data_IF_962545798906
#
_entry.id   IF_962545798906
#
_cell.length_a   1.000
_cell.length_b   1.000
_cell.length_c   1.000
_cell.angle_alpha   90.00
_cell.angle_beta   90.00
_cell.angle_gamma   90.00
#
_symmetry.space_group_name_H-M   'P 1'
#
loop_
_entity.id
_entity.type
_entity.pdbx_description
1 polymer ?
#
# COMPACT_ATOMS: atom_id res chain seq x y z
N UNK A 1 -11.00 27.73 33.86
CA UNK A 1 -11.09 28.86 32.37
C UNK A 1 -10.33 27.95 31.59
N UNK A 2 -10.44 26.37 31.25
CA UNK A 2 -9.64 25.71 30.07
C UNK A 2 -10.08 26.26 28.70
N UNK A 3 -9.35 26.87 28.02
CA UNK A 3 -10.03 26.85 26.62
C UNK A 3 -9.86 25.55 25.75
N UNK A 4 -10.88 25.69 25.82
CA UNK A 4 -11.56 24.73 24.70
C UNK A 4 -11.09 24.92 23.20
N UNK A 5 -9.61 24.60 23.30
CA UNK A 5 -9.01 24.68 22.06
C UNK A 5 -9.54 23.48 21.36
N UNK A 6 -10.18 24.02 19.94
CA UNK A 6 -11.38 23.21 19.32
C UNK A 6 -10.27 21.67 18.63
N UNK A 7 -11.12 20.71 19.49
CA UNK A 7 -10.06 19.31 19.67
C UNK A 7 -9.88 18.81 18.02
N UNK A 8 -10.56 19.50 16.92
CA UNK A 8 -10.21 19.67 15.71
C UNK A 8 -9.68 19.73 14.96
N UNK A 9 -7.85 20.97 15.78
CA UNK A 9 -7.06 21.65 15.17
C UNK A 9 -5.99 20.87 16.25
N UNK A 10 -6.04 19.94 17.05
CA UNK A 10 -5.29 19.09 17.96
C UNK A 10 -3.87 18.45 17.12
N UNK A 11 -2.65 18.98 16.69
CA UNK A 11 -1.72 17.61 15.85
C UNK A 11 -1.99 16.78 16.55
N UNK A 12 -1.60 16.36 17.54
CA UNK A 12 -1.79 14.94 17.86
C UNK A 12 -2.71 14.24 17.43
N UNK A 13 -3.78 14.58 17.02
CA UNK A 13 -5.51 14.39 17.03
C UNK A 13 -5.70 14.23 15.32
N UNK A 14 -5.18 15.33 14.59
CA UNK A 14 -5.20 15.25 13.21
C UNK A 14 -4.00 14.12 12.62
N UNK A 15 -2.97 14.13 13.62
CA UNK A 15 -1.82 13.03 12.89
C UNK A 15 -2.91 11.68 12.95
N UNK A 16 -3.60 10.81 13.48
CA UNK A 16 -4.45 9.47 13.42
C UNK A 16 -5.00 8.85 12.63
N UNK A 17 -5.33 10.42 11.63
CA UNK A 17 -6.14 10.18 10.24
C UNK A 17 -4.74 10.36 9.08
N UNK A 18 -3.68 10.76 9.31
CA UNK A 18 -2.49 10.54 8.34
C UNK A 18 -2.36 9.19 7.72
N UNK A 19 -2.33 8.45 8.80
CA UNK A 19 -2.22 6.98 8.47
C UNK A 19 -2.99 6.09 7.67
N UNK A 20 -4.84 6.38 7.66
CA UNK A 20 -5.98 5.51 7.31
C UNK A 20 -6.06 6.50 5.28
N UNK A 21 -5.42 7.59 5.63
CA UNK A 21 -5.52 8.82 4.12
C UNK A 21 -4.75 8.11 3.50
N UNK A 22 -3.52 7.86 3.83
CA UNK A 22 -2.29 7.58 2.76
C UNK A 22 -2.12 6.29 2.40
N UNK A 23 -2.90 5.06 3.41
CA UNK A 23 -3.46 3.54 2.94
C UNK A 23 -4.53 3.52 2.26
N UNK A 24 -5.15 5.05 1.71
CA UNK A 24 -6.41 4.68 0.71
C UNK A 24 -5.66 4.98 -0.34
N UNK A 25 -5.14 5.83 -0.18
CA UNK A 25 -4.27 6.88 -1.44
C UNK A 25 -3.39 6.08 -2.18
N UNK A 26 -2.74 4.78 -1.26
CA UNK A 26 -1.74 4.18 -1.78
C UNK A 26 -2.28 2.57 -2.17
N UNK A 27 -3.83 2.10 -1.68
CA UNK A 27 -4.43 1.49 -2.37
C UNK A 27 -5.21 1.64 -3.68
N UNK A 28 -5.31 3.13 -4.15
CA UNK A 28 -6.34 3.37 -5.42
C UNK A 28 -4.57 3.43 -6.16
N UNK A 29 -3.85 3.53 -5.73
CA UNK A 29 -2.37 3.62 -6.86
C UNK A 29 -1.88 1.96 -6.86
N UNK A 30 -2.05 1.06 -6.42
CA UNK A 30 -1.55 -0.29 -6.38
C UNK A 30 -2.65 -0.60 -7.21
N UNK A 31 -3.97 -0.52 -7.54
CA UNK A 31 -4.87 -0.91 -8.32
C UNK A 31 -3.96 -0.42 -9.76
N UNK A 32 -4.00 0.92 -9.81
CA UNK A 32 -2.82 1.54 -10.92
C UNK A 32 -2.22 0.76 -11.31
N UNK A 33 -1.19 0.31 -10.24
CA UNK A 33 0.07 -0.76 -10.42
C UNK A 33 -0.61 -2.33 -10.94
N UNK A 34 -1.51 -1.92 -11.00
CA UNK A 34 -1.55 -3.73 -11.30
C UNK A 34 -2.49 -3.71 -13.21
N UNK A 35 -3.12 -2.63 -12.52
CA UNK A 35 -3.70 -2.34 -14.29
C UNK A 35 -2.18 -2.43 -15.54
N UNK A 36 -1.05 -1.51 -14.84
CA UNK A 36 0.05 -1.16 -15.58
C UNK A 36 0.73 -2.38 -15.94
N UNK A 37 0.50 -3.83 -14.87
CA UNK A 37 1.29 -4.85 -14.93
C UNK A 37 0.06 -5.69 -15.69
N UNK A 38 -1.10 -5.99 -16.09
CA UNK A 38 -1.99 -6.07 -16.70
C UNK A 38 -1.87 -5.63 -18.52
N UNK A 39 -1.05 -3.98 -18.36
CA UNK A 39 -0.97 -3.79 -19.70
C UNK A 39 0.47 -4.51 -20.03
N UNK A 40 1.66 -4.39 -19.29
CA UNK A 40 2.71 -5.06 -20.14
C UNK A 40 2.32 -6.75 -20.42
N UNK A 41 1.52 -7.50 -19.67
CA UNK A 41 1.27 -8.78 -19.95
C UNK A 41 0.59 -8.74 -21.24
N UNK A 42 -0.44 -7.79 -21.90
CA UNK A 42 -1.50 -7.44 -23.19
C UNK A 42 -0.09 -7.02 -24.21
N UNK A 43 0.80 -6.41 -24.07
CA UNK A 43 2.14 -5.90 -24.87
C UNK A 43 2.54 -6.61 -25.25
N UNK A 44 3.13 -7.76 -24.58
CA UNK A 44 3.97 -8.85 -24.55
C UNK A 44 3.14 -10.02 -25.27
N UNK A 45 1.94 -10.15 -25.39
CA UNK A 45 0.96 -11.19 -26.15
C UNK A 45 0.30 -10.55 -27.01
N UNK A 46 0.24 -9.32 -27.51
CA UNK A 46 -0.07 -8.41 -28.98
C UNK A 46 0.91 -8.67 -29.83
N UNK A 47 0.45 -8.66 -31.29
CA UNK A 47 0.89 -8.65 -32.56
C UNK A 47 0.51 -7.46 -33.35
N UNK A 48 1.17 -7.35 -34.67
CA UNK A 48 0.93 -6.47 -35.42
C UNK A 48 0.53 -5.04 -35.21
N UNK A 49 -0.49 -4.51 -35.27
CA UNK A 49 -0.89 -2.94 -35.17
C UNK A 49 -1.06 -2.57 -33.48
N UNK A 50 -1.71 -3.58 -32.65
CA UNK A 50 -2.11 -3.50 -31.87
C UNK A 50 -0.66 -3.33 -30.76
N UNK A 51 -0.18 -4.30 -30.90
CA UNK A 51 1.39 -4.41 -30.54
C UNK A 51 1.79 -3.18 -30.59
N UNK A 52 1.82 -1.96 -31.37
CA UNK A 52 2.67 -1.12 -31.95
C UNK A 52 1.98 0.10 -30.65
N UNK A 53 0.87 0.13 -31.23
CA UNK A 53 0.56 0.91 -30.30
C UNK A 53 0.47 0.81 -28.40
N UNK A 54 0.63 -0.41 -28.08
CA UNK A 54 0.79 -0.94 -26.56
C UNK A 54 2.35 -0.41 -26.53
N UNK A 55 3.14 -0.33 -27.30
CA UNK A 55 5.03 -0.10 -27.35
C UNK A 55 4.86 1.60 -26.43
N UNK A 56 4.03 2.49 -27.36
CA UNK A 56 3.91 3.63 -27.14
C UNK A 56 3.42 3.99 -25.33
N UNK A 57 2.89 3.20 -24.91
CA UNK A 57 2.30 3.37 -23.79
C UNK A 57 3.25 3.31 -22.43
N UNK A 58 4.68 2.59 -22.59
CA UNK A 58 5.53 2.87 -21.91
C UNK A 58 5.28 1.69 -20.55
N UNK A 59 4.38 1.12 -20.66
CA UNK A 59 3.92 0.37 -19.87
C UNK A 59 4.88 -0.53 -18.58
N UNK A 60 5.59 -1.13 -19.40
CA UNK A 60 6.72 -2.10 -18.48
C UNK A 60 7.87 -0.91 -17.46
N UNK A 61 7.72 0.64 -17.77
CA UNK A 61 9.38 1.39 -17.35
C UNK A 61 7.86 2.36 -16.69
N UNK A 62 6.67 2.13 -16.64
CA UNK A 62 5.50 2.82 -15.45
C UNK A 62 5.50 2.23 -14.96
N UNK A 63 5.36 0.61 -14.83
CA UNK A 63 4.96 -0.14 -13.87
C UNK A 63 6.15 -0.48 -12.91
N UNK A 64 7.33 -0.47 -13.25
CA UNK A 64 8.52 -0.21 -12.63
C UNK A 64 8.76 0.68 -11.66
N UNK A 65 8.02 1.89 -11.96
CA UNK A 65 8.36 3.45 -11.76
C UNK A 65 7.67 3.23 -10.47
N UNK A 66 6.05 2.84 -10.49
CA UNK A 66 5.26 2.73 -9.90
C UNK A 66 5.48 1.67 -8.63
N UNK A 67 5.94 0.76 -8.84
CA UNK A 67 6.70 -0.56 -7.79
C UNK A 67 7.56 0.56 -7.07
N UNK A 68 8.62 0.90 -7.73
CA UNK A 68 9.36 1.36 -6.77
C UNK A 68 8.74 2.52 -6.09
N UNK A 69 8.19 3.46 -6.23
CA UNK A 69 7.15 4.29 -5.61
C UNK A 69 6.43 3.47 -4.25
N UNK A 70 6.10 2.51 -4.98
CA UNK A 70 5.01 1.70 -3.45
C UNK A 70 5.70 1.15 -2.85
N UNK A 71 6.87 0.72 -3.08
CA UNK A 71 7.60 0.16 -1.92
C UNK A 71 7.76 0.78 -1.11
N UNK A 72 8.68 1.95 -1.33
CA UNK A 72 8.97 3.42 -0.58
C UNK A 72 8.17 3.79 0.45
N UNK A 73 6.64 4.43 -0.17
CA UNK A 73 5.84 4.25 0.81
C UNK A 73 5.19 3.36 1.52
N UNK A 74 5.08 1.63 1.33
CA UNK A 74 4.74 1.16 2.08
C UNK A 74 5.58 0.56 3.09
N UNK A 75 7.02 0.75 3.14
CA UNK A 75 8.02 0.54 4.31
C UNK A 75 8.04 1.74 4.68
N UNK A 76 8.06 3.30 4.36
CA UNK A 76 7.90 4.23 5.07
C UNK A 76 6.80 4.62 6.06
N UNK A 77 6.02 4.23 5.32
CA UNK A 77 4.47 4.25 6.15
C UNK A 77 4.28 3.25 7.16
N UNK A 78 4.80 1.93 7.16
CA UNK A 78 4.78 0.83 7.93
C UNK A 78 5.39 1.53 9.22
N UNK A 79 6.92 2.03 8.66
CA UNK A 79 7.74 2.52 10.31
C UNK A 79 6.71 3.62 10.40
N UNK A 80 6.51 4.78 9.61
CA UNK A 80 5.58 5.58 10.53
C UNK A 80 4.39 5.39 11.28
N UNK A 81 3.58 4.34 11.04
CA UNK A 81 2.58 4.22 11.63
C UNK A 81 2.34 3.98 12.97
N UNK A 82 3.74 2.75 13.04
CA UNK A 82 4.25 2.01 13.90
C UNK A 82 4.56 2.96 15.28
N UNK A 83 5.52 4.18 14.38
CA UNK A 83 5.87 5.26 15.37
C UNK A 83 4.83 6.06 16.07
N UNK A 84 3.84 6.36 14.97
CA UNK A 84 2.80 7.22 15.24
C UNK A 84 2.24 6.57 16.33
N UNK A 85 1.50 5.45 16.43
CA UNK A 85 1.05 4.46 17.24
C UNK A 85 1.70 4.25 18.48
N UNK A 86 3.05 4.14 18.93
CA UNK A 86 3.41 4.38 20.27
C UNK A 86 3.64 5.83 20.57
N UNK A 87 3.80 6.71 20.07
CA UNK A 87 3.84 8.20 20.35
C UNK A 87 2.37 8.56 20.81
N UNK A 88 1.40 8.27 20.44
CA UNK A 88 0.11 8.32 20.70
C UNK A 88 -0.55 7.63 22.32
N UNK A 89 0.06 6.51 21.80
CA UNK A 89 -0.67 5.53 23.09
C UNK A 89 0.33 5.30 23.71
N UNK A 90 1.75 5.07 23.83
CA UNK A 90 2.53 4.82 24.65
C UNK A 90 3.12 3.23 24.50
N UNK A 91 2.10 2.87 23.87
CA UNK A 91 2.16 1.37 23.41
C UNK A 91 1.63 0.94 21.72
N UNK A 92 2.66 -0.07 21.53
CA UNK A 92 2.27 -1.13 20.04
C UNK A 92 1.39 -1.81 19.76
N UNK A 93 0.01 -1.87 19.66
CA UNK A 93 -1.34 -2.81 20.19
C UNK A 93 -0.53 -3.89 19.27
N UNK A 94 -0.60 -5.04 19.72
CA UNK A 94 -0.06 -6.69 18.76
C UNK A 94 -1.60 -7.09 18.29
N UNK A 95 -1.98 -6.09 17.22
CA UNK A 95 -3.40 -6.42 16.63
C UNK A 95 -3.39 -7.24 14.76
N UNK A 96 -4.38 -8.19 14.58
CA UNK A 96 -4.34 -8.70 13.69
C UNK A 96 -3.91 -7.25 12.36
N UNK A 97 -4.40 -6.30 12.06
CA UNK A 97 -3.92 -4.86 11.52
C UNK A 97 -2.24 -4.97 11.35
N UNK A 98 -1.54 -4.90 12.65
CA UNK A 98 0.03 -4.39 12.44
C UNK A 98 0.65 -5.52 11.95
N UNK A 99 0.67 -7.18 12.02
CA UNK A 99 0.88 -7.93 11.68
C UNK A 99 0.80 -8.46 10.33
N UNK A 100 -0.79 -8.22 10.19
CA UNK A 100 -1.02 -8.23 8.39
C UNK A 100 0.05 -7.26 7.24
N UNK A 101 -0.12 -5.95 7.94
CA UNK A 101 0.41 -4.99 7.62
C UNK A 101 1.85 -5.15 7.29
N UNK A 102 2.71 -5.68 8.15
CA UNK A 102 4.07 -6.30 8.50
C UNK A 102 4.17 -7.08 7.42
N UNK A 103 3.36 -8.20 7.38
CA UNK A 103 3.30 -9.20 6.30
C UNK A 103 3.24 -8.71 4.78
N UNK A 104 2.35 -7.59 4.82
CA UNK A 104 2.14 -7.24 3.14
C UNK A 104 3.09 -6.39 2.93
N UNK A 105 4.22 -5.79 3.92
CA UNK A 105 5.57 -4.37 3.48
C UNK A 105 6.85 -6.39 3.43
N UNK A 106 6.42 -6.66 3.79
CA UNK A 106 7.70 -8.43 3.18
C UNK A 106 7.07 -8.58 1.79
N UNK A 107 6.00 -8.79 1.39
CA UNK A 107 5.60 -9.44 0.43
C UNK A 107 5.86 -8.46 -0.57
N UNK A 108 5.41 -7.23 -0.57
CA UNK A 108 6.10 -5.93 -1.73
C UNK A 108 7.70 -6.01 -2.04
N UNK A 109 8.04 -5.98 -0.49
CA UNK A 109 9.61 -5.82 -0.69
C UNK A 109 10.40 -7.44 -1.92
N UNK A 110 9.54 -8.60 -1.27
CA UNK A 110 9.90 -10.01 -2.61
C UNK A 110 9.61 -9.36 -3.57
N UNK A 111 8.22 -9.05 -3.52
CA UNK A 111 7.83 -8.81 -5.12
C UNK A 111 8.68 -7.74 -6.01
N UNK A 112 8.86 -6.51 -5.53
CA UNK A 112 10.21 -6.26 -5.72
C UNK A 112 11.57 -6.82 -6.32
N UNK A 113 12.60 -7.20 -5.19
CA UNK A 113 13.68 -7.95 -5.42
C UNK A 113 13.44 -9.19 -6.49
N UNK A 114 12.15 -9.89 -7.13
CA UNK A 114 12.38 -10.57 -7.91
C UNK A 114 12.69 -10.07 -9.31
N UNK A 115 12.25 -8.53 -9.50
CA UNK A 115 12.57 -7.20 -10.82
C UNK A 115 13.48 -8.00 -11.69
N UNK A 116 14.79 -8.39 -11.18
CA UNK A 116 16.63 -8.33 -12.27
C UNK A 116 16.31 -9.95 -12.77
N UNK A 117 15.45 -10.39 -11.87
CA UNK A 117 15.18 -12.16 -12.25
C UNK A 117 14.30 -12.41 -13.34
N UNK A 118 13.10 -11.48 -13.08
CA UNK A 118 12.19 -11.35 -14.49
C UNK A 118 12.70 -10.71 -15.68
N UNK A 119 13.89 -9.85 -15.47
CA UNK A 119 14.41 -8.80 -16.64
C UNK A 119 15.28 -9.52 -17.35
N UNK A 120 15.70 -11.03 -16.14
CA UNK A 120 16.66 -11.82 -17.03
C UNK A 120 15.91 -13.06 -17.94
N UNK A 121 14.45 -12.64 -17.97
CA UNK A 121 13.81 -13.59 -18.22
C UNK A 121 13.04 -14.83 -17.71
N UNK A 122 13.32 -15.04 -16.25
CA UNK A 122 12.86 -16.25 -15.40
C UNK A 122 11.65 -16.03 -15.38
N UNK A 123 10.88 -17.11 -16.00
CA UNK A 123 9.04 -16.89 -15.88
C UNK A 123 8.56 -17.46 -14.38
N UNK A 124 9.07 -18.53 -14.00
CA UNK A 124 8.85 -18.95 -12.31
C UNK A 124 9.37 -17.03 -11.52
N UNK A 125 9.98 -16.62 -12.31
CA UNK A 125 10.34 -15.25 -10.55
C UNK A 125 8.96 -14.33 -11.13
N UNK A 126 8.47 -14.21 -12.25
CA UNK A 126 7.21 -13.83 -12.55
C UNK A 126 5.66 -13.83 -12.19
N UNK A 127 5.66 -15.17 -12.03
CA UNK A 127 4.53 -16.21 -11.36
C UNK A 127 4.70 -15.79 -10.03
N UNK A 128 5.77 -15.82 -9.55
CA UNK A 128 5.81 -15.34 -8.13
C UNK A 128 5.63 -13.71 -7.52
N UNK A 129 5.76 -13.31 -8.81
CA UNK A 129 5.49 -11.79 -8.27
C UNK A 129 4.41 -11.41 -8.67
N UNK A 130 3.65 -11.98 -9.94
CA UNK A 130 2.25 -11.69 -9.93
C UNK A 130 1.55 -12.41 -8.75
N UNK A 131 1.60 -13.41 -8.12
CA UNK A 131 0.80 -14.36 -6.81
C UNK A 131 1.22 -13.31 -5.90
N UNK A 132 2.23 -12.77 -4.81
CA UNK A 132 2.28 -12.01 -4.32
C UNK A 132 1.77 -10.87 -4.10
N UNK A 133 1.83 -10.02 -5.59
CA UNK A 133 0.97 -8.90 -5.50
C UNK A 133 -0.78 -9.43 -5.81
N UNK A 134 -1.14 -10.38 -6.40
CA UNK A 134 -2.61 -10.16 -6.28
C UNK A 134 -2.89 -10.74 -4.60
N UNK A 135 -2.02 -11.58 -3.57
CA UNK A 135 -1.95 -11.61 -2.31
C UNK A 135 -2.26 -10.54 -1.97
N UNK A 136 -1.23 -9.35 -2.10
CA UNK A 136 -1.28 -7.82 -1.40
C UNK A 136 -2.30 -7.19 -1.42
N UNK A 137 -3.37 -7.18 -2.49
CA UNK A 137 -4.31 -6.68 -3.07
C UNK A 137 -5.19 -7.15 -2.29
N UNK A 138 -5.46 -8.57 -2.10
CA UNK A 138 -6.43 -9.03 -1.59
C UNK A 138 -6.83 -9.15 0.01
N UNK A 139 -5.12 -9.22 0.56
CA UNK A 139 -4.84 -8.34 2.15
C UNK A 139 -5.19 -6.70 2.07
N UNK A 140 -4.75 -5.93 1.47
CA UNK A 140 -4.80 -4.90 1.28
C UNK A 140 -6.42 -4.20 1.29
N UNK A 141 -7.54 -5.07 0.67
CA UNK A 141 -8.72 -4.67 0.67
C UNK A 141 -9.45 -5.15 1.41
N UNK A 142 -8.88 -5.76 2.49
CA UNK A 142 -9.42 -6.81 3.68
C UNK A 142 -8.65 -5.71 5.02
N UNK A 143 -7.61 -5.39 4.97
CA UNK A 143 -7.07 -4.16 5.79
C UNK A 143 -7.86 -2.75 5.91
N UNK A 144 -8.32 -2.20 4.78
CA UNK A 144 -9.16 -1.23 4.85
C UNK A 144 -10.57 -1.35 5.12
N UNK A 145 -11.59 -2.42 5.59
CA UNK A 145 -12.14 -3.05 6.06
C UNK A 145 -11.87 -2.74 7.79
N UNK A 146 -10.85 -3.31 8.06
CA UNK A 146 -10.16 -3.26 9.39
C UNK A 146 -9.70 -2.32 10.05
N UNK A 147 -9.26 -1.56 9.23
CA UNK A 147 -8.63 0.20 9.54
C UNK A 147 -9.89 1.05 9.71
N UNK A 148 -10.56 0.72 9.22
CA UNK A 148 -12.31 1.62 9.36
C UNK A 148 -12.85 1.26 10.65
N UNK A 149 -12.79 0.53 11.04
CA UNK A 149 -13.07 -0.24 12.79
C UNK A 149 -12.68 0.10 13.62
N UNK A 150 -11.16 0.55 13.21
CA UNK A 150 -10.01 1.03 14.20
C UNK A 150 -10.47 2.50 14.33
N UNK A 151 -10.46 3.17 13.47
CA UNK A 151 -10.63 4.81 13.34
C UNK A 151 -12.13 4.97 14.05
N UNK A 152 -13.23 4.00 13.57
CA UNK A 152 -14.83 4.14 14.35
C UNK A 152 -13.98 3.75 16.17
N UNK A 153 -13.43 2.74 16.39
CA UNK A 153 -13.49 2.44 17.65
C UNK A 153 -12.65 4.43 18.47
N UNK A 154 -11.65 4.61 17.84
CA UNK A 154 -10.79 5.82 17.99
C UNK A 154 -11.98 6.96 18.65
N UNK A 155 -12.54 7.09 17.53
CA UNK A 155 -13.51 8.08 18.02
C UNK A 155 -15.01 7.82 18.41
N UNK A 156 -15.11 6.56 19.21
CA UNK A 156 -16.11 6.14 19.91
C UNK A 156 -15.15 6.71 21.59
N UNK A 157 -13.87 6.02 21.76
CA UNK A 157 -13.16 6.88 22.84
C UNK A 157 -13.01 8.26 23.15
N UNK A 158 -12.92 9.01 21.98
CA UNK A 158 -12.96 10.45 22.11
C UNK A 158 -14.02 11.18 22.71
N UNK A 159 -15.18 10.72 21.91
CA UNK A 159 -16.40 11.43 22.28
C UNK A 159 -17.07 10.84 23.79
N UNK A 160 -16.13 9.72 24.57
CA UNK A 160 -16.62 9.32 25.48
C UNK A 160 -15.27 9.48 26.81
N UNK A 161 -14.69 10.76 26.76
CA UNK A 161 -13.87 11.86 27.62
C UNK A 161 -13.56 13.53 27.61
#
# INVERSE_FOLDING_TARGET
METAGNAYFNPSFLAQFIHPLLMLGLFAYLIYAAYLGFQVRRTRNAEGEAKKELIQGKYASRHYQSGAIILAVMVTGAFGGIVSTYLGAGEIPAIAHLFVGLGMTALVSISAALVPLMQRGKTWARQIHIALNITLLLLFTWQTFTGLEIVQELLAQDRAN
#
